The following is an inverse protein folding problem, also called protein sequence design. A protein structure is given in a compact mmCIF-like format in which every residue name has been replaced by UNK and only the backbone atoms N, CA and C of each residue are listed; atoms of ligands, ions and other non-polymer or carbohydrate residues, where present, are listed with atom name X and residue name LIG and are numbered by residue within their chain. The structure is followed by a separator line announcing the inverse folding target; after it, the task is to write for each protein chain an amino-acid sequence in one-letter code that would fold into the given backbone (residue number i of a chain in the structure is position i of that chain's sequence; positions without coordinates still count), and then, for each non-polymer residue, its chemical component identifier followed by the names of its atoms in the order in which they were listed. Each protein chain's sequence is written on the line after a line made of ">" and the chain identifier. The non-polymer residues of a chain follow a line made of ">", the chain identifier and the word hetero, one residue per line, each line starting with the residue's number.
data_IF_411361465886
#
_entry.id   IF_411361465886
#
_cell.length_a   1.000
_cell.length_b   1.000
_cell.length_c   1.000
_cell.angle_alpha   90.00
_cell.angle_beta   90.00
_cell.angle_gamma   90.00
#
_symmetry.space_group_name_H-M   'P 1'
#
loop_
_entity.id
_entity.type
_entity.pdbx_description
1 polymer ?
#
# COMPACT_ATOMS: atom_id res chain seq x y z
N UNK A 1 1.28 -4.56 -22.33
CA UNK A 1 -0.41 -4.44 -22.50
C UNK A 1 -0.39 -5.17 -20.80
N UNK A 2 -0.86 -4.63 -19.54
CA UNK A 2 -1.75 -4.56 -18.57
C UNK A 2 -3.02 -5.39 -18.57
N UNK A 3 -3.77 -6.80 -18.74
CA UNK A 3 -4.77 -7.52 -18.33
C UNK A 3 -5.02 -8.51 -17.39
N UNK A 4 -6.28 -9.33 -17.84
CA UNK A 4 -6.75 -10.23 -17.29
C UNK A 4 -7.29 -11.16 -18.43
N UNK A 5 -7.43 -12.53 -18.53
CA UNK A 5 -7.64 -13.38 -19.30
C UNK A 5 -9.13 -13.78 -18.25
N UNK A 6 -10.12 -13.58 -19.01
CA UNK A 6 -11.59 -13.66 -18.68
C UNK A 6 -11.18 -15.57 -18.69
N UNK A 7 -12.42 -16.41 -17.69
CA UNK A 7 -12.55 -17.72 -17.83
C UNK A 7 -13.02 -17.59 -18.87
N UNK A 8 -12.72 -19.05 -19.88
CA UNK A 8 -13.53 -19.22 -21.41
C UNK A 8 -14.65 -19.55 -21.20
N UNK A 9 -15.42 -19.96 -20.21
CA UNK A 9 -16.96 -20.12 -19.80
C UNK A 9 -17.53 -19.18 -19.18
N UNK A 10 -16.88 -17.63 -19.00
CA UNK A 10 -17.73 -16.91 -17.77
C UNK A 10 -18.34 -15.84 -18.75
N UNK A 11 -18.42 -16.01 -20.32
CA UNK A 11 -19.67 -14.80 -20.87
C UNK A 11 -19.09 -13.58 -21.44
N UNK A 12 -17.84 -13.64 -21.45
CA UNK A 12 -16.99 -12.60 -21.98
C UNK A 12 -17.41 -12.27 -23.71
N UNK A 13 -17.97 -11.14 -23.62
CA UNK A 13 -18.55 -10.31 -24.82
C UNK A 13 -17.57 -9.97 -25.88
N UNK A 14 -17.38 -10.34 -27.13
CA UNK A 14 -16.23 -9.24 -27.86
C UNK A 14 -16.67 -8.17 -27.94
N UNK A 15 -16.37 -6.70 -28.13
CA UNK A 15 -16.58 -5.79 -28.21
C UNK A 15 -17.35 -4.77 -27.56
N UNK A 16 -17.57 -5.83 -25.72
CA UNK A 16 -18.03 -5.00 -24.76
C UNK A 16 -17.14 -5.15 -23.65
N UNK A 17 -16.19 -6.57 -23.65
CA UNK A 17 -15.50 -7.10 -22.34
C UNK A 17 -13.94 -7.00 -22.93
N UNK A 18 -14.19 -6.68 -24.37
CA UNK A 18 -12.25 -6.81 -24.90
C UNK A 18 -12.72 -6.01 -26.74
N UNK A 19 -11.63 -5.88 -27.08
CA UNK A 19 -11.61 -5.75 -28.85
C UNK A 19 -11.94 -6.63 -29.04
N UNK A 20 -13.16 -6.99 -30.50
CA UNK A 20 -13.13 -7.50 -31.39
C UNK A 20 -12.28 -7.57 -32.56
N UNK A 21 -10.62 -7.11 -32.45
CA UNK A 21 -10.33 -7.07 -33.34
C UNK A 21 -9.35 -8.29 -34.05
N UNK A 22 -8.44 -8.13 -35.37
CA UNK A 22 -7.78 -9.13 -36.10
C UNK A 22 -6.70 -8.96 -35.32
N UNK A 23 -6.04 -9.79 -34.39
CA UNK A 23 -4.43 -9.89 -33.60
C UNK A 23 -5.04 -9.50 -32.29
N UNK A 24 -6.10 -8.98 -31.55
CA UNK A 24 -6.24 -8.74 -30.00
C UNK A 24 -6.90 -10.64 -29.61
N UNK A 25 -6.08 -10.70 -28.36
CA UNK A 25 -6.25 -11.88 -27.64
C UNK A 25 -7.71 -12.36 -27.29
N UNK A 26 -8.47 -13.46 -28.10
CA UNK A 26 -9.92 -13.60 -27.07
C UNK A 26 -9.82 -13.70 -25.98
N UNK A 27 -10.89 -13.00 -24.99
CA UNK A 27 -11.07 -12.83 -23.33
C UNK A 27 -10.00 -12.40 -22.92
N UNK A 28 -8.82 -11.71 -23.52
CA UNK A 28 -8.08 -10.74 -22.67
C UNK A 28 -8.52 -9.31 -22.47
N UNK A 29 -9.24 -8.69 -21.50
CA UNK A 29 -9.33 -7.85 -20.68
C UNK A 29 -8.70 -6.64 -20.68
N UNK A 30 -7.82 -5.88 -21.31
CA UNK A 30 -7.17 -4.93 -21.16
C UNK A 30 -7.87 -4.04 -19.81
N UNK A 31 -6.96 -3.47 -18.53
CA UNK A 31 -7.24 -3.05 -17.80
C UNK A 31 -6.73 -1.55 -18.28
N UNK A 32 -7.69 -0.76 -18.54
CA UNK A 32 -7.25 0.87 -18.52
C UNK A 32 -6.10 1.51 -17.93
N UNK A 33 -4.69 1.78 -18.09
CA UNK A 33 -4.11 2.20 -17.18
C UNK A 33 -4.19 3.75 -17.73
N UNK A 34 -4.56 4.79 -17.19
CA UNK A 34 -4.86 6.00 -17.38
C UNK A 34 -3.73 6.90 -17.15
N UNK A 35 -2.82 6.97 -18.25
CA UNK A 35 -1.54 7.76 -18.15
C UNK A 35 -2.42 9.16 -18.73
N UNK A 36 -1.73 10.58 -17.71
CA UNK A 36 -1.43 11.93 -18.34
C UNK A 36 -0.75 11.85 -19.03
N UNK A 37 -0.98 13.09 -20.05
CA UNK A 37 0.09 13.47 -21.31
C UNK A 37 1.27 14.00 -20.83
N UNK A 38 2.26 13.50 -21.39
CA UNK A 38 3.98 13.21 -21.08
C UNK A 38 4.36 14.51 -20.40
N UNK A 39 4.08 16.05 -20.78
CA UNK A 39 4.33 16.98 -20.14
C UNK A 39 3.76 17.59 -18.33
N UNK A 40 2.94 16.50 -18.35
CA UNK A 40 2.03 16.87 -17.17
C UNK A 40 2.24 15.34 -16.37
N UNK A 41 2.47 14.51 -16.81
CA UNK A 41 2.93 13.00 -16.29
C UNK A 41 4.30 13.22 -15.25
N UNK A 42 3.86 13.71 -13.80
CA UNK A 42 5.24 14.07 -12.81
C UNK A 42 5.41 13.15 -12.13
N UNK A 43 4.75 11.67 -12.26
CA UNK A 43 5.24 10.55 -11.83
C UNK A 43 6.06 9.44 -12.95
N UNK A 44 5.84 9.75 -14.15
CA UNK A 44 7.01 9.20 -15.07
C UNK A 44 8.00 10.37 -15.33
N UNK A 45 8.07 11.34 -14.94
CA UNK A 45 8.89 12.19 -15.02
C UNK A 45 9.81 12.06 -13.60
N UNK A 46 9.30 11.62 -12.37
CA UNK A 46 10.17 11.35 -11.54
C UNK A 46 10.92 9.93 -11.34
N UNK A 47 10.36 9.02 -11.77
CA UNK A 47 10.61 7.51 -11.94
C UNK A 47 12.17 7.28 -13.29
N UNK A 48 11.49 8.48 -14.10
CA UNK A 48 13.03 8.51 -14.99
C UNK A 48 14.17 9.44 -14.05
N UNK A 49 13.27 10.35 -13.36
CA UNK A 49 14.92 11.34 -12.67
C UNK A 49 15.77 10.13 -11.51
N UNK A 50 14.76 9.59 -11.40
CA UNK A 50 15.47 8.52 -10.19
C UNK A 50 15.94 7.70 -10.61
N UNK A 51 16.02 6.64 -12.07
CA UNK A 51 16.16 5.78 -12.44
C UNK A 51 18.17 6.17 -13.03
N UNK A 52 17.73 7.69 -13.45
CA UNK A 52 18.85 8.30 -14.01
C UNK A 52 20.12 8.01 -12.62
N UNK A 53 19.60 8.54 -11.75
CA UNK A 53 20.22 8.87 -10.35
C UNK A 53 20.90 7.95 -9.89
N UNK A 54 20.14 6.80 -9.86
CA UNK A 54 20.15 5.41 -9.16
C UNK A 54 21.55 4.54 -10.05
N UNK A 55 21.29 4.87 -11.36
CA UNK A 55 21.79 4.25 -12.50
C UNK A 55 21.14 2.52 -12.49
N UNK A 56 20.12 2.33 -12.08
CA UNK A 56 19.13 1.12 -12.27
C UNK A 56 17.94 1.51 -12.54
N UNK A 57 16.88 0.82 -13.35
CA UNK A 57 15.42 0.95 -13.31
C UNK A 57 15.05 1.27 -11.70
N UNK A 58 14.25 2.52 -11.40
CA UNK A 58 13.15 2.75 -10.30
C UNK A 58 11.99 2.61 -10.80
N UNK A 59 10.93 1.82 -10.08
CA UNK A 59 9.46 1.48 -10.31
C UNK A 59 8.99 2.25 -9.38
N UNK A 60 7.31 2.34 -9.24
CA UNK A 60 6.32 2.67 -8.00
C UNK A 60 6.71 1.67 -6.62
N UNK A 61 6.80 0.41 -6.75
CA UNK A 61 7.63 -0.29 -5.38
C UNK A 61 8.77 -0.21 -5.25
N UNK A 62 9.82 0.54 -6.05
CA UNK A 62 11.39 0.49 -5.92
C UNK A 62 11.30 1.97 -4.50
N UNK A 63 10.25 2.96 -4.54
CA UNK A 63 10.29 4.11 -4.37
C UNK A 63 10.93 4.05 -2.62
N UNK A 64 10.37 3.25 -1.72
CA UNK A 64 10.82 3.06 -0.74
C UNK A 64 12.55 3.09 -0.38
N UNK A 65 13.06 2.04 -1.00
CA UNK A 65 14.30 1.38 -1.30
C UNK A 65 15.60 3.33 -1.35
N UNK A 66 14.46 4.41 -2.29
CA UNK A 66 15.58 5.27 -2.51
C UNK A 66 15.07 6.50 -1.46
N UNK A 67 14.35 6.49 -1.42
CA UNK A 67 13.55 7.34 0.13
C UNK A 67 14.25 7.86 1.20
N UNK A 68 13.65 6.14 1.58
CA UNK A 68 13.93 5.35 3.08
C UNK A 68 15.65 5.81 3.92
N UNK A 69 16.30 5.35 2.70
CA UNK A 69 18.01 5.47 3.35
C UNK A 69 18.35 6.97 2.93
N UNK A 70 18.10 7.39 1.92
CA UNK A 70 18.47 9.16 2.07
C UNK A 70 17.80 10.30 2.76
N UNK A 71 16.73 9.62 3.40
CA UNK A 71 16.06 10.60 4.45
C UNK A 71 16.45 10.35 5.44
N UNK A 72 17.39 9.48 6.19
CA UNK A 72 18.26 8.92 7.37
C UNK A 72 19.44 9.46 6.79
N UNK A 73 19.77 9.73 5.74
CA UNK A 73 21.36 10.43 5.42
C UNK A 73 21.12 12.06 6.06
N UNK A 74 19.69 12.57 5.18
CA UNK A 74 19.36 13.64 5.85
C UNK A 74 19.14 14.13 7.07
N UNK A 75 18.53 13.03 7.65
CA UNK A 75 18.57 13.61 9.27
C UNK A 75 20.20 13.30 10.03
N UNK A 76 20.53 12.29 9.48
CA UNK A 76 21.97 12.19 10.32
C UNK A 76 23.54 12.63 9.96
N UNK A 77 23.35 12.43 8.56
CA UNK A 77 24.18 12.80 7.70
C UNK A 77 24.24 14.11 6.61
N UNK A 78 23.93 15.05 6.86
CA UNK A 78 23.30 15.80 6.03
C UNK A 78 24.34 16.33 4.92
N UNK A 79 25.44 16.91 5.85
CA UNK A 79 26.61 17.23 4.91
C UNK A 79 27.24 16.65 4.11
N UNK A 80 26.90 15.11 4.19
CA UNK A 80 27.58 14.01 3.30
C UNK A 80 26.68 13.44 2.01
N UNK A 81 25.24 13.97 2.48
CA UNK A 81 24.24 13.56 1.72
C UNK A 81 24.49 14.86 0.40
N UNK A 82 25.00 16.21 0.78
CA UNK A 82 24.23 16.88 0.01
C UNK A 82 26.10 17.28 -0.96
N UNK A 83 27.04 16.80 0.04
CA UNK A 83 28.19 16.34 -1.06
C UNK A 83 28.04 15.02 -2.09
N UNK A 84 27.35 13.90 -2.13
CA UNK A 84 27.05 12.77 -2.87
C UNK A 84 25.46 13.00 -3.26
N UNK A 85 24.62 13.86 -3.11
CA UNK A 85 23.35 13.58 -3.69
C UNK A 85 22.35 14.72 -3.57
N UNK A 86 23.25 16.05 -3.98
CA UNK A 86 22.58 17.35 -3.35
C UNK A 86 21.14 17.63 -4.01
N UNK A 87 20.60 16.75 -4.78
CA UNK A 87 19.54 16.93 -5.60
C UNK A 87 18.51 16.16 -4.99
N UNK A 88 18.77 15.63 -3.67
CA UNK A 88 17.81 14.77 -3.02
C UNK A 88 16.96 15.88 -2.09
N UNK A 89 18.00 16.77 -1.30
CA UNK A 89 16.40 17.35 -0.37
C UNK A 89 15.50 18.51 -1.15
N UNK A 90 15.97 19.05 -2.47
CA UNK A 90 15.03 19.42 -3.72
C UNK A 90 13.72 18.59 -4.17
N UNK A 91 14.08 17.54 -3.99
CA UNK A 91 13.11 16.31 -4.70
C UNK A 91 12.03 15.78 -3.58
N UNK A 92 12.44 15.82 -1.67
CA UNK A 92 12.08 14.89 -1.21
C UNK A 92 10.84 14.98 -1.07
N UNK A 93 9.98 16.60 -0.63
CA UNK A 93 9.02 16.32 -0.33
C UNK A 93 7.79 15.95 -1.58
N UNK A 94 8.33 16.08 -2.76
CA UNK A 94 7.25 15.62 -4.00
C UNK A 94 7.60 13.98 -3.87
N UNK A 95 8.57 13.48 -3.65
CA UNK A 95 8.96 12.42 -3.54
C UNK A 95 8.40 11.17 -2.44
N UNK A 96 8.64 12.43 -1.22
CA UNK A 96 7.34 11.65 -0.40
C UNK A 96 6.03 11.83 -0.44
N UNK A 97 5.44 12.62 -1.18
CA UNK A 97 3.72 12.41 -1.61
C UNK A 97 3.69 11.21 -2.80
N UNK A 98 4.84 11.46 -3.36
CA UNK A 98 4.44 9.81 -4.53
C UNK A 98 4.43 8.92 -4.00
N UNK A 99 5.41 8.61 -3.02
CA UNK A 99 5.43 7.45 -2.06
C UNK A 99 4.52 7.29 -1.19
N UNK A 100 3.40 8.01 -0.59
CA UNK A 100 2.67 7.75 0.42
C UNK A 100 1.44 7.49 -0.75
N UNK A 101 1.01 8.08 -2.09
CA UNK A 101 -0.01 7.55 -2.87
C UNK A 101 -0.02 6.36 -3.07
N UNK A 102 1.38 5.76 -3.83
CA UNK A 102 1.48 4.40 -3.92
C UNK A 102 1.12 3.65 -2.45
N UNK A 103 1.53 4.32 -1.75
CA UNK A 103 1.54 3.02 -0.20
C UNK A 103 -0.33 3.37 0.16
N UNK A 104 -0.61 4.33 0.10
CA UNK A 104 -2.32 4.21 -0.11
C UNK A 104 -2.99 3.55 -0.89
N UNK A 105 -2.46 3.72 -2.21
CA UNK A 105 -3.04 2.57 -3.23
C UNK A 105 -2.89 1.16 -2.95
N UNK A 106 -1.75 1.14 -2.36
CA UNK A 106 -1.51 -0.36 -2.43
C UNK A 106 -1.91 -1.67 -1.09
N UNK A 107 -2.52 -0.33 0.10
CA UNK A 107 -3.09 -0.80 1.33
C UNK A 107 -4.61 -0.10 0.78
N UNK A 108 -4.98 -0.11 -0.28
CA UNK A 108 -6.60 0.00 -0.40
C UNK A 108 -7.43 1.19 0.17
N UNK A 109 -6.44 2.39 0.82
CA UNK A 109 -6.84 3.32 1.09
C UNK A 109 -7.21 4.86 0.28
N UNK A 110 -8.25 4.52 -0.69
CA UNK A 110 -9.09 4.96 -1.88
C UNK A 110 -9.85 5.99 -1.43
N UNK A 111 -9.90 7.39 -1.87
CA UNK A 111 -10.60 8.04 -2.44
C UNK A 111 -11.98 7.67 -2.13
N UNK A 112 -11.89 7.00 -3.57
CA UNK A 112 -13.47 6.56 -3.49
C UNK A 112 -13.89 4.90 -2.87
N UNK A 113 -15.12 4.54 -2.89
CA UNK A 113 -14.96 3.22 -3.05
C UNK A 113 -14.84 2.14 -4.36
N UNK A 114 -13.80 1.90 -4.62
CA UNK A 114 -13.59 0.52 -5.93
C UNK A 114 -14.45 -0.60 -5.30
N UNK A 115 -15.53 -1.06 -6.22
CA UNK A 115 -16.49 -2.01 -6.90
C UNK A 115 -16.61 -2.51 -7.11
N UNK A 116 -15.83 -3.90 -7.79
CA UNK A 116 -15.40 -4.90 -8.61
C UNK A 116 -16.29 -6.12 -8.30
N UNK A 117 -17.24 -6.29 -8.92
CA UNK A 117 -17.90 -7.31 -8.41
C UNK A 117 -18.82 -7.74 -7.35
N UNK A 118 -19.82 -6.18 -6.88
CA UNK A 118 -19.84 -6.17 -5.40
C UNK A 118 -19.43 -6.35 -3.97
N UNK A 119 -18.02 -6.11 -4.64
CA UNK A 119 -16.82 -6.22 -3.91
C UNK A 119 -16.38 -4.82 -3.53
N UNK A 120 -15.95 -4.47 -2.36
CA UNK A 120 -15.14 -2.99 -1.75
C UNK A 120 -13.55 -3.75 -1.80
N UNK A 121 -13.08 -3.37 -3.03
CA UNK A 121 -11.64 -3.70 -3.17
C UNK A 121 -11.18 -3.53 -1.81
N UNK A 122 -11.42 -1.97 -1.69
CA UNK A 122 -10.12 -0.70 -0.90
C UNK A 122 -10.48 -1.37 0.45
N UNK A 123 -11.78 -1.54 1.19
CA UNK A 123 -12.37 -2.24 2.54
C UNK A 123 -11.61 -3.37 2.85
N UNK A 124 -11.85 -4.41 1.45
CA UNK A 124 -11.34 -5.67 2.17
C UNK A 124 -9.72 -5.73 2.04
N UNK A 125 -9.10 -5.69 1.61
CA UNK A 125 -7.71 -5.01 1.25
C UNK A 125 -7.26 -4.78 2.87
N UNK A 126 -7.94 -3.73 3.22
CA UNK A 126 -7.64 -3.36 4.60
C UNK A 126 -8.31 -4.34 5.84
N UNK A 127 -9.03 -5.02 5.66
CA UNK A 127 -9.71 -6.11 6.53
C UNK A 127 -8.65 -7.54 6.28
N UNK A 128 -7.92 -7.55 5.42
CA UNK A 128 -7.01 -8.52 4.68
C UNK A 128 -5.67 -8.29 5.57
N UNK A 129 -5.45 -7.38 5.62
CA UNK A 129 -4.04 -6.86 6.14
C UNK A 129 -3.93 -6.43 7.92
N UNK A 130 -5.33 -5.50 8.10
CA UNK A 130 -5.27 -4.56 9.09
C UNK A 130 -5.97 -6.04 10.68
N UNK A 131 -6.96 -6.92 10.00
CA UNK A 131 -8.56 -7.41 10.80
C UNK A 131 -7.77 -8.39 11.61
N UNK A 132 -6.22 -9.38 11.33
CA UNK A 132 -6.00 -10.22 12.21
C UNK A 132 -5.02 -9.48 13.53
N UNK A 133 -4.75 -8.45 13.30
CA UNK A 133 -4.06 -7.54 14.62
C UNK A 133 -5.42 -6.99 15.28
N UNK A 134 -6.29 -6.44 14.57
CA UNK A 134 -7.38 -5.55 15.45
C UNK A 134 -8.35 -6.96 15.79
N UNK A 135 -8.34 -8.15 15.51
CA UNK A 135 -8.61 -9.15 16.28
C UNK A 135 -7.88 -9.28 17.72
N UNK A 136 -6.92 -9.91 17.65
CA UNK A 136 -6.10 -9.76 18.13
C UNK A 136 -6.03 -8.66 19.74
N UNK A 137 -5.91 -7.64 19.53
CA UNK A 137 -6.44 -6.28 20.36
C UNK A 137 -7.48 -6.61 20.76
N UNK A 138 -8.58 -6.65 20.39
CA UNK A 138 -10.13 -6.89 20.59
C UNK A 138 -10.33 -8.70 21.35
N UNK A 139 -9.75 -9.19 21.46
CA UNK A 139 -9.88 -10.40 22.39
C UNK A 139 -9.48 -10.19 23.49
N UNK A 140 -7.57 -9.54 23.43
CA UNK A 140 -7.18 -9.68 24.04
C UNK A 140 -8.14 -8.35 25.08
N UNK A 141 -8.71 -7.81 25.23
CA UNK A 141 -9.58 -6.68 25.82
C UNK A 141 -11.07 -8.02 26.40
N UNK A 142 -11.29 -8.77 25.73
CA UNK A 142 -12.41 -9.59 25.62
C UNK A 142 -11.79 -10.28 26.92
N UNK A 143 -10.73 -11.44 27.05
CA UNK A 143 -9.59 -11.84 27.80
C UNK A 143 -9.53 -11.43 29.33
N UNK A 144 -9.21 -9.89 29.06
CA UNK A 144 -9.56 -9.35 30.28
C UNK A 144 -10.01 -8.80 31.01
N UNK A 145 -11.47 -8.28 30.37
CA UNK A 145 -12.85 -8.43 31.12
C UNK A 145 -13.37 -9.67 31.38
N UNK A 146 -13.32 -10.73 30.74
CA UNK A 146 -13.71 -11.95 31.05
C UNK A 146 -13.07 -12.50 33.10
N UNK A 147 -11.62 -12.29 32.68
CA UNK A 147 -11.20 -12.59 33.60
C UNK A 147 -11.19 -11.56 34.97
N UNK A 148 -11.80 -10.47 34.81
CA UNK A 148 -12.25 -9.28 35.83
C UNK A 148 -12.55 -9.60 37.36
N UNK A 149 -13.38 -10.78 37.08
CA UNK A 149 -14.23 -11.31 38.21
C UNK A 149 -13.76 -13.16 38.25
N UNK A 150 -13.59 -13.82 37.46
CA UNK A 150 -12.89 -14.82 37.64
C UNK A 150 -11.64 -15.41 38.11
N UNK A 151 -11.43 -16.27 38.62
CA UNK A 151 -10.39 -17.41 39.39
C UNK A 151 -9.94 -18.58 38.96
N UNK A 152 -10.16 -18.70 37.48
CA UNK A 152 -9.94 -19.76 36.68
C UNK A 152 -8.32 -19.99 36.47
N UNK A 153 -7.53 -20.54 36.65
CA UNK A 153 -5.89 -20.64 36.21
C UNK A 153 -5.47 -19.46 35.21
N UNK A 154 -6.40 -19.39 33.84
CA UNK A 154 -5.79 -18.05 32.92
C UNK A 154 -5.93 -16.92 33.61
N UNK A 155 -6.81 -17.04 34.05
CA UNK A 155 -7.04 -15.52 34.56
C UNK A 155 -6.06 -15.11 35.64
N UNK A 156 -5.24 -15.54 36.46
CA UNK A 156 -4.40 -15.23 37.60
C UNK A 156 -3.28 -14.55 36.72
N UNK A 157 -2.65 -14.79 35.50
CA UNK A 157 -1.72 -13.74 35.15
C UNK A 157 -2.15 -12.55 34.04
N UNK A 158 -3.31 -12.99 34.14
CA UNK A 158 -4.44 -12.09 32.97
C UNK A 158 -4.58 -10.50 33.95
N UNK A 159 -5.30 -10.91 34.97
CA UNK A 159 -5.48 -9.82 35.59
C UNK A 159 -4.79 -9.23 36.35
N UNK A 160 -3.26 -9.45 36.68
CA UNK A 160 -2.01 -8.55 36.93
C UNK A 160 -1.62 -8.01 35.73
N UNK A 161 -2.01 -8.01 34.51
CA UNK A 161 -1.87 -7.71 33.50
C UNK A 161 -2.29 -6.00 32.94
N UNK A 162 -1.17 -5.10 32.82
CA UNK A 162 -2.07 -3.89 32.47
C UNK A 162 -1.65 -3.46 31.11
N UNK A 163 -0.52 -3.88 30.20
CA UNK A 163 -0.44 -3.50 28.97
C UNK A 163 0.06 -4.28 28.38
N UNK A 164 -0.24 -4.17 26.69
CA UNK A 164 0.63 -5.18 25.93
C UNK A 164 1.34 -4.27 25.10
N UNK A 165 2.59 -4.30 24.92
CA UNK A 165 3.47 -3.80 24.02
C UNK A 165 3.68 -4.45 22.72
N UNK A 166 3.44 -4.19 21.38
CA UNK A 166 3.59 -4.58 20.36
C UNK A 166 4.72 -3.73 19.52
N UNK A 167 5.88 -4.53 18.68
CA UNK A 167 7.23 -4.22 18.01
C UNK A 167 6.23 -4.30 16.68
N UNK A 168 6.15 -3.08 15.26
CA UNK A 168 5.72 -3.72 14.24
C UNK A 168 6.40 -2.90 13.28
N UNK A 169 6.00 -2.58 12.25
CA UNK A 169 6.77 -2.12 10.99
C UNK A 169 5.89 -1.30 10.34
N UNK A 170 6.29 -0.08 9.52
CA UNK A 170 5.73 1.20 8.66
C UNK A 170 4.50 0.31 8.31
N UNK A 171 4.06 -0.86 7.82
CA UNK A 171 2.62 -1.19 7.61
C UNK A 171 1.68 -1.27 8.06
N UNK A 172 1.66 -0.18 9.62
CA UNK A 172 0.65 0.14 10.59
C UNK A 172 -0.34 0.88 9.61
N UNK A 173 0.14 1.78 8.85
CA UNK A 173 -0.57 2.51 7.94
C UNK A 173 -2.07 2.08 7.81
N UNK A 174 -1.90 1.04 7.67
CA UNK A 174 -3.40 0.07 7.05
C UNK A 174 -4.63 -0.31 7.91
N UNK A 175 -3.44 -0.16 9.37
CA UNK A 175 -4.63 -0.51 10.84
C UNK A 175 -4.56 1.25 10.75
N UNK A 176 -4.24 2.67 11.33
CA UNK A 176 -4.55 3.48 11.50
C UNK A 176 -5.80 4.17 10.50
N UNK A 177 -5.86 3.73 9.31
CA UNK A 177 -7.07 3.59 8.38
C UNK A 177 -8.00 2.71 8.22
N UNK A 178 -8.40 1.76 9.20
CA UNK A 178 -9.44 1.07 9.63
C UNK A 178 -10.16 2.00 10.74
N UNK A 179 -9.35 2.27 10.93
CA UNK A 179 -10.41 2.94 12.53
C UNK A 179 -10.64 4.72 12.43
N UNK A 180 -10.30 5.07 11.40
CA UNK A 180 -10.46 6.69 11.03
C UNK A 180 -12.00 6.83 10.54
N UNK A 181 -12.83 5.79 9.98
CA UNK A 181 -14.15 5.32 9.17
C UNK A 181 -15.23 4.66 10.29
#
# INVERSE_FOLDING_TARGET
>A
MLGMYGHPNAGHIPDFDYPNVTGWPAGFVPIAVHTVALPTDYISEMLKFLTEKCGQPIDIDDLVAVRDPLYVEQIHFNETLQEVNPWYSSIFEELNEMYAHAEHFKYGVLNSQLIVNDIDVGFELRKVRGGPFMNELANRMVDKIECANSNENKCTWLNGLKYYAYSSVSGLSALLWWCLK
#
